data_IF_120317418729
#
_entry.id   IF_120317418729
#
_cell.length_a   1.000
_cell.length_b   1.000
_cell.length_c   1.000
_cell.angle_alpha   90.00
_cell.angle_beta   90.00
_cell.angle_gamma   90.00
#
_symmetry.space_group_name_H-M   'P 1'
#
loop_
_entity.id
_entity.type
_entity.pdbx_description
1 polymer ?
#
# COMPACT_ATOMS: atom_id res chain seq x y z
N UNK A 1 11.39 -3.42 -6.71
CA UNK A 1 11.42 -4.14 -5.20
C UNK A 1 10.26 -5.08 -5.25
N UNK A 2 10.05 -5.60 -4.81
CA UNK A 2 8.42 -6.33 -4.68
C UNK A 2 7.53 -6.05 -3.15
N UNK A 3 6.40 -5.98 -2.93
CA UNK A 3 6.16 -5.76 -1.43
C UNK A 3 6.39 -6.73 -0.73
N UNK A 4 6.91 -7.81 -1.10
CA UNK A 4 7.23 -9.05 -0.33
C UNK A 4 8.51 -9.02 0.77
N UNK A 5 9.55 -8.49 -0.39
CA UNK A 5 10.64 -8.12 -0.17
C UNK A 5 10.83 -7.10 0.85
N UNK A 6 9.95 -5.81 0.40
CA UNK A 6 9.81 -4.77 1.40
C UNK A 6 9.09 -5.36 3.07
N UNK A 7 8.16 -5.64 2.92
CA UNK A 7 7.20 -5.80 4.15
C UNK A 7 7.72 -7.20 4.79
N UNK A 8 8.04 -7.88 4.51
CA UNK A 8 8.39 -9.56 5.19
C UNK A 8 7.43 -10.22 5.68
N UNK A 9 5.66 -9.69 5.29
CA UNK A 9 4.74 -10.07 5.44
C UNK A 9 3.73 -10.68 4.61
N UNK A 10 2.92 -11.39 4.96
CA UNK A 10 1.81 -11.51 3.99
C UNK A 10 0.97 -10.27 3.54
N UNK A 11 0.77 -10.10 2.20
CA UNK A 11 0.21 -9.48 1.65
C UNK A 11 -0.96 -9.28 0.22
N UNK A 12 -1.90 -9.22 0.34
CA UNK A 12 -2.45 -9.30 -1.22
C UNK A 12 -2.41 -7.66 -1.51
N UNK A 13 -2.01 -7.79 -2.93
CA UNK A 13 -1.81 -6.51 -3.49
C UNK A 13 -1.75 -7.05 -4.97
N UNK A 14 -2.08 -5.93 -5.79
CA UNK A 14 -2.69 -5.70 -7.22
C UNK A 14 -2.81 -3.83 -7.73
N UNK A 15 -2.38 -4.30 -9.16
CA UNK A 15 -3.01 -3.01 -9.55
C UNK A 15 -3.67 -3.57 -10.82
N UNK A 16 -4.93 -2.71 -10.56
CA UNK A 16 -6.19 -3.24 -10.79
C UNK A 16 -6.84 -2.22 -11.79
N UNK A 17 -7.89 -1.65 -12.57
CA UNK A 17 -8.93 -0.56 -13.10
C UNK A 17 -9.55 -0.39 -11.73
N UNK A 18 -9.23 1.13 -11.67
CA UNK A 18 -10.31 0.64 -10.39
C UNK A 18 -11.31 2.39 -10.30
N UNK A 19 -12.15 2.45 -9.92
CA UNK A 19 -13.68 3.47 -9.95
C UNK A 19 -12.83 4.51 -9.31
N UNK A 20 -11.88 4.65 -8.51
CA UNK A 20 -11.51 5.93 -7.89
C UNK A 20 -10.29 7.25 -8.29
N UNK A 21 -10.53 7.97 -7.54
CA UNK A 21 -9.41 9.26 -8.38
C UNK A 21 -8.08 8.97 -7.96
N UNK A 22 -7.88 8.60 -6.54
CA UNK A 22 -6.82 8.35 -6.06
C UNK A 22 -5.48 7.27 -6.78
N UNK A 23 -4.56 7.45 -6.50
CA UNK A 23 -3.64 6.50 -6.86
C UNK A 23 -3.91 5.10 -6.58
N UNK A 24 -4.47 5.08 -5.32
CA UNK A 24 -4.48 3.44 -4.51
C UNK A 24 -5.04 3.38 -3.32
N UNK A 25 -5.49 2.70 -3.03
CA UNK A 25 -5.61 2.32 -1.71
C UNK A 25 -5.46 1.40 -0.48
N UNK A 26 -4.83 1.36 0.94
CA UNK A 26 -4.81 0.66 1.46
C UNK A 26 -5.62 -0.10 2.66
N UNK A 27 -6.06 -1.45 3.33
CA UNK A 27 -7.22 -1.76 3.75
C UNK A 27 -6.47 -3.08 4.50
N UNK A 28 -6.39 -2.46 6.16
CA UNK A 28 -6.14 -3.44 6.64
C UNK A 28 -7.42 -4.69 7.22
N UNK A 29 -7.24 -5.84 6.52
CA UNK A 29 -8.48 -6.86 6.54
C UNK A 29 -8.57 -7.23 7.96
N UNK A 30 -9.89 -7.98 8.22
CA UNK A 30 -10.77 -8.60 9.31
C UNK A 30 -10.01 -9.63 9.81
N UNK A 31 -9.25 -10.06 9.43
CA UNK A 31 -7.66 -11.23 9.65
C UNK A 31 -6.32 -10.38 10.06
N UNK A 32 -6.16 -9.32 9.49
CA UNK A 32 -5.18 -8.69 9.84
C UNK A 32 -4.33 -8.71 8.39
N UNK A 33 -3.97 -9.19 7.83
CA UNK A 33 -3.35 -9.03 6.31
C UNK A 33 -3.62 -7.65 5.74
N UNK A 34 -2.69 -6.97 5.12
CA UNK A 34 -2.75 -5.12 4.38
C UNK A 34 -3.41 -6.08 2.93
N UNK A 35 -4.46 -5.38 2.47
CA UNK A 35 -4.62 -5.10 1.25
C UNK A 35 -4.29 -4.14 0.40
N UNK A 36 -3.35 -3.81 -0.50
CA UNK A 36 -3.17 -2.79 -1.47
C UNK A 36 -3.36 -2.55 -2.56
N UNK A 37 -4.31 -1.54 -3.08
CA UNK A 37 -4.97 -1.78 -4.55
C UNK A 37 -4.35 -0.25 -5.07
N UNK A 38 -4.01 -0.70 -6.44
CA UNK A 38 -3.20 0.46 -6.88
C UNK A 38 -4.20 0.78 -8.18
N UNK A 39 -4.93 1.90 -8.61
CA UNK A 39 -5.11 2.13 -9.34
C UNK A 39 -3.94 2.08 -11.10
N UNK A 40 -4.58 0.99 -11.63
CA UNK A 40 -3.70 1.02 -12.98
C UNK A 40 -4.09 1.86 -14.11
N UNK A 41 -5.45 2.81 -13.59
CA UNK A 41 -6.12 4.16 -15.11
C UNK A 41 -5.45 5.13 -14.36
N UNK A 42 -4.95 5.48 -13.02
CA UNK A 42 -4.33 6.57 -12.94
C UNK A 42 -3.12 7.13 -13.15
N UNK A 43 -2.56 8.75 -13.87
CA UNK A 43 -2.03 8.83 -14.57
C UNK A 43 -0.44 8.42 -14.20
N UNK A 44 -0.60 8.72 -12.59
CA UNK A 44 0.84 8.54 -11.78
C UNK A 44 1.23 7.09 -11.68
N UNK A 45 0.78 5.95 -12.34
CA UNK A 45 0.69 4.39 -12.30
C UNK A 45 1.09 4.12 -13.19
N UNK A 46 2.64 3.89 -13.84
CA UNK A 46 3.43 3.78 -14.70
C UNK A 46 3.58 1.84 -14.44
N UNK A 47 3.17 1.70 -16.16
CA UNK A 47 3.61 0.19 -16.27
C UNK A 47 3.10 -0.67 -14.94
N UNK A 48 2.26 -0.39 -14.32
CA UNK A 48 1.40 -1.23 -13.07
C UNK A 48 2.90 -0.98 -11.64
N UNK A 49 3.43 -0.22 -11.85
CA UNK A 49 4.06 0.15 -10.77
C UNK A 49 3.85 1.60 -10.17
N UNK A 50 4.48 1.27 -8.78
CA UNK A 50 4.52 2.99 -8.45
C UNK A 50 6.11 3.10 -7.87
N UNK A 51 6.06 3.82 -7.03
CA UNK A 51 7.27 4.65 -6.48
C UNK A 51 7.00 4.11 -4.61
N UNK A 52 8.43 3.94 -3.75
CA UNK A 52 7.77 3.79 -2.79
C UNK A 52 7.09 5.16 -2.06
N UNK A 53 7.73 6.37 -2.15
CA UNK A 53 7.01 7.63 -2.07
C UNK A 53 5.45 7.69 -2.61
N UNK A 54 5.09 7.07 -3.52
CA UNK A 54 3.73 7.08 -3.32
C UNK A 54 2.57 6.38 -3.00
N UNK A 55 3.53 4.65 -2.35
CA UNK A 55 3.12 4.22 -1.43
C UNK A 55 3.00 4.73 -0.29
N UNK A 56 4.30 5.26 0.54
CA UNK A 56 3.88 6.07 1.45
C UNK A 56 2.59 7.01 1.99
N UNK A 57 2.37 7.88 0.75
CA UNK A 57 1.03 8.76 0.74
C UNK A 57 -0.03 8.03 0.77
N UNK A 58 -0.20 6.84 0.26
CA UNK A 58 -1.38 5.97 0.01
C UNK A 58 -1.54 5.88 1.47
N UNK A 59 -0.40 4.97 2.40
CA UNK A 59 -0.32 4.74 3.88
C UNK A 59 -0.41 5.94 4.58
N UNK A 60 -0.41 7.16 4.14
CA UNK A 60 -0.61 8.24 4.86
C UNK A 60 -1.84 9.08 4.93
N UNK A 61 -2.77 9.07 3.53
CA UNK A 61 -3.68 9.54 2.93
C UNK A 61 -5.14 8.90 2.03
N UNK A 62 -4.97 7.30 2.26
CA UNK A 62 -5.85 6.37 1.73
C UNK A 62 -5.90 5.58 1.99
N UNK A 63 -5.63 4.88 3.66
CA UNK A 63 -5.78 3.74 4.62
C UNK A 63 -6.21 3.62 5.08
N UNK A 64 -7.06 2.67 5.19
CA UNK A 64 -8.38 2.29 6.44
C UNK A 64 -8.23 0.94 7.12
N UNK A 65 -9.45 0.33 8.02
CA UNK A 65 -8.94 -1.25 8.53
C UNK A 65 -10.84 -1.24 8.52
N UNK A 66 -10.91 -2.83 8.77
CA UNK A 66 -11.79 -3.45 8.86
C UNK A 66 -11.93 -3.48 10.83
N UNK A 67 -13.52 -3.20 10.95
CA UNK A 67 -13.42 -2.78 12.12
C UNK A 67 -13.30 -3.87 13.13
N UNK A 68 -12.99 -4.86 13.54
CA UNK A 68 -11.94 -5.77 14.46
C UNK A 68 -10.65 -5.32 14.49
N UNK A 69 -10.27 -4.40 13.64
CA UNK A 69 -8.47 -4.44 13.52
C UNK A 69 -8.47 -2.83 14.12
N UNK A 70 -9.70 -2.02 14.21
CA UNK A 70 -9.61 -0.76 15.27
C UNK A 70 -8.38 -0.59 16.12
N UNK A 71 -8.42 -1.38 16.87
CA UNK A 71 -7.21 -1.29 18.55
C UNK A 71 -5.97 -1.39 17.81
N UNK A 72 -6.00 -1.79 16.77
CA UNK A 72 -4.64 -2.70 16.10
C UNK A 72 -3.92 -1.35 14.78
N UNK A 73 -4.92 -0.76 14.58
CA UNK A 73 -4.76 -0.37 13.19
C UNK A 73 -3.48 0.89 13.13
N UNK A 74 -3.47 2.33 13.46
CA UNK A 74 -2.64 3.14 14.06
C UNK A 74 -1.26 1.89 14.28
N UNK A 75 -1.10 1.18 15.05
CA UNK A 75 0.26 0.62 15.22
C UNK A 75 0.97 -0.23 14.14
N UNK A 76 -0.21 -0.70 13.39
CA UNK A 76 0.14 -1.61 12.29
C UNK A 76 0.23 -0.68 11.15
N UNK A 77 -0.70 0.41 10.68
CA UNK A 77 -0.45 1.34 9.78
C UNK A 77 1.17 2.03 10.13
N UNK A 78 1.54 2.66 11.07
CA UNK A 78 2.83 3.45 11.35
C UNK A 78 3.89 1.90 11.20
N UNK A 79 4.07 1.10 11.44
CA UNK A 79 5.28 0.14 11.15
C UNK A 79 5.16 -0.36 9.26
N UNK A 80 4.24 0.16 9.34
CA UNK A 80 4.07 0.02 7.70
C UNK A 80 5.06 1.28 6.94
N UNK A 81 4.55 2.56 7.75
CA UNK A 81 5.21 3.60 7.43
C UNK A 81 6.60 3.59 7.69
N UNK A 82 6.89 3.14 8.71
CA UNK A 82 8.04 3.35 9.00
C UNK A 82 9.17 2.45 8.27
N UNK A 83 8.83 1.39 7.96
CA UNK A 83 9.76 0.42 6.84
C UNK A 83 9.91 1.38 5.17
N UNK A 84 9.00 2.01 5.09
CA UNK A 84 8.69 2.61 3.90
C UNK A 84 9.75 3.84 3.87
N UNK A 85 9.50 4.60 4.81
CA UNK A 85 10.54 5.89 5.31
C UNK A 85 12.13 5.61 5.25
N UNK A 86 12.52 4.49 5.55
CA UNK A 86 13.57 3.86 5.27
C UNK A 86 14.31 3.57 4.20
N UNK A 87 13.39 3.43 3.17
CA UNK A 87 13.41 3.26 1.85
C UNK A 87 13.97 4.40 0.91
N UNK A 88 14.65 4.14 -0.39
CA UNK A 88 15.02 5.35 -1.05
C UNK A 88 13.58 5.56 -1.68
N UNK A 89 12.59 7.25 -1.69
CA UNK A 89 11.05 7.40 -2.01
C UNK A 89 11.57 7.12 -3.36
N UNK A 90 12.34 7.14 -4.35
CA UNK A 90 12.04 7.04 -5.79
C UNK A 90 12.50 5.32 -6.46
N UNK A 91 12.58 4.74 -5.09
CA UNK A 91 12.75 2.68 -5.66
C UNK A 91 11.20 2.69 -6.01
N UNK A 92 11.15 2.15 -7.36
CA UNK A 92 10.04 1.59 -7.91
C UNK A 92 9.45 0.31 -7.20
N UNK A 93 8.65 0.05 -6.79
CA UNK A 93 7.79 -1.52 -6.25
C UNK A 93 7.02 -1.97 -7.69
N UNK A 94 7.62 -3.08 -7.41
CA UNK A 94 6.35 -4.15 -8.54
C UNK A 94 5.69 -4.96 -7.72
N UNK A 95 4.17 -4.67 -8.38
CA UNK A 95 3.06 -6.05 -7.88
C UNK A 95 3.15 -7.37 -8.67
N UNK A 96 4.01 -7.33 -9.58
CA UNK A 96 3.78 -8.83 -10.08
C UNK A 96 4.38 -9.87 -9.39
#
# INVERSE_FOLDING_TARGET
MTLKELFKKAIIAGADPLSITELGFAYLNDIGTWNININSQNTNCINKTITVEQLLDIFEHHCTCFKTQKDCFDEKRNEMMQLLREQDPKTVIDFN
#
